data_IF_205766101287
#
_entry.id   IF_205766101287
#
_cell.length_a   1.000
_cell.length_b   1.000
_cell.length_c   1.000
_cell.angle_alpha   90.00
_cell.angle_beta   90.00
_cell.angle_gamma   90.00
#
_symmetry.space_group_name_H-M   'P 1'
#
loop_
_entity.id
_entity.type
_entity.pdbx_description
1 polymer ?
#
# COMPACT_ATOMS: atom_id res chain seq x y z
N UNK A 1 8.90 22.63 -50.37
CA UNK A 1 8.33 21.38 -50.59
C UNK A 1 9.33 20.10 -49.66
N UNK A 2 9.09 19.95 -48.05
CA UNK A 2 9.99 19.05 -47.58
C UNK A 2 8.38 18.41 -46.42
N UNK A 3 7.93 17.47 -46.65
CA UNK A 3 7.00 16.57 -45.81
C UNK A 3 7.06 16.53 -44.54
N UNK A 4 6.56 16.85 -43.49
CA UNK A 4 6.54 16.59 -42.15
C UNK A 4 6.03 15.05 -41.88
N UNK A 5 7.02 14.33 -41.63
CA UNK A 5 6.66 12.50 -41.44
C UNK A 5 5.47 13.05 -40.49
N UNK A 6 3.89 12.45 -40.24
CA UNK A 6 2.60 12.40 -39.16
C UNK A 6 3.45 11.02 -38.68
N UNK A 7 4.03 11.14 -37.77
CA UNK A 7 3.88 9.68 -36.77
C UNK A 7 2.47 9.40 -36.70
N UNK A 8 2.42 7.90 -37.30
CA UNK A 8 0.87 7.00 -36.50
C UNK A 8 0.62 7.29 -35.31
N UNK A 9 -0.62 8.30 -35.36
CA UNK A 9 -1.26 8.52 -33.71
C UNK A 9 -1.68 6.97 -33.96
N UNK A 10 -1.29 6.19 -32.91
CA UNK A 10 -1.63 4.66 -32.19
C UNK A 10 -3.13 4.38 -32.25
N UNK A 11 -3.89 3.61 -33.49
CA UNK A 11 -4.91 3.70 -33.66
C UNK A 11 -6.10 3.03 -32.70
N UNK A 12 -6.55 3.79 -32.59
CA UNK A 12 -7.95 3.25 -31.50
C UNK A 12 -7.83 2.37 -30.09
N UNK A 13 -7.58 1.25 -30.38
CA UNK A 13 -7.05 0.11 -29.28
C UNK A 13 -6.25 0.52 -28.51
N UNK A 14 -5.09 1.47 -28.43
CA UNK A 14 -4.42 1.44 -27.35
C UNK A 14 -4.87 2.77 -26.48
N UNK A 15 -5.80 3.30 -27.16
CA UNK A 15 -6.57 4.52 -26.33
C UNK A 15 -7.82 3.79 -25.48
N UNK A 16 -7.98 2.75 -26.18
CA UNK A 16 -9.36 2.24 -25.23
C UNK A 16 -9.04 1.33 -24.47
N UNK A 17 -7.50 0.77 -24.56
CA UNK A 17 -7.38 0.23 -23.45
C UNK A 17 -6.88 0.94 -22.20
N UNK A 18 -6.27 2.08 -22.98
CA UNK A 18 -5.69 3.04 -21.47
C UNK A 18 -6.84 3.57 -20.80
N UNK A 19 -8.26 4.06 -21.42
CA UNK A 19 -9.57 4.38 -21.17
C UNK A 19 -9.87 3.48 -20.17
N UNK A 20 -9.80 1.90 -20.67
CA UNK A 20 -10.19 0.58 -19.85
C UNK A 20 -9.60 0.62 -18.59
N UNK A 21 -7.99 0.49 -18.83
CA UNK A 21 -7.36 0.53 -17.01
C UNK A 21 -7.57 1.72 -16.34
N UNK A 22 -7.31 2.71 -16.95
CA UNK A 22 -7.83 3.89 -16.13
C UNK A 22 -9.52 4.04 -15.84
N UNK A 23 -10.48 3.57 -15.94
CA UNK A 23 -11.85 2.86 -15.30
C UNK A 23 -11.55 2.15 -14.42
N UNK A 24 -10.80 1.07 -14.50
CA UNK A 24 -10.34 -0.04 -13.57
C UNK A 24 -9.74 0.36 -12.07
N UNK A 25 -8.31 1.36 -12.48
CA UNK A 25 -7.86 1.32 -11.52
C UNK A 25 -7.90 2.79 -10.80
N UNK A 26 -8.26 3.74 -11.23
CA UNK A 26 -8.66 5.00 -10.82
C UNK A 26 -9.54 4.44 -8.99
N UNK A 27 -10.87 3.78 -9.26
CA UNK A 27 -11.16 3.49 -7.92
C UNK A 27 -10.24 3.35 -6.51
N UNK A 28 -8.68 2.40 -6.79
CA UNK A 28 -7.78 1.88 -6.00
C UNK A 28 -6.60 3.20 -5.90
N UNK A 29 -6.64 4.39 -6.47
CA UNK A 29 -5.37 5.05 -6.62
C UNK A 29 -5.78 5.75 -5.10
N UNK A 30 -6.89 6.02 -4.30
CA UNK A 30 -6.42 6.84 -3.02
C UNK A 30 -6.29 5.69 -1.76
N UNK A 31 -6.40 4.54 -1.96
CA UNK A 31 -5.91 3.50 -0.76
C UNK A 31 -4.55 3.03 -1.52
N UNK A 32 -3.97 2.84 -3.12
CA UNK A 32 -2.81 3.15 -3.09
C UNK A 32 -1.86 3.52 -3.12
N UNK A 33 -2.05 5.20 -2.92
CA UNK A 33 -1.76 6.23 -2.28
C UNK A 33 -1.91 6.33 -0.57
N UNK A 34 -2.60 5.85 0.07
CA UNK A 34 -2.69 6.02 1.65
C UNK A 34 -1.19 4.90 2.10
N UNK A 35 -1.48 3.92 1.04
CA UNK A 35 -0.49 2.47 1.69
C UNK A 35 1.00 3.00 1.65
N UNK A 36 1.30 3.58 0.44
CA UNK A 36 2.78 4.13 -0.33
C UNK A 36 3.32 4.84 0.78
N UNK A 37 2.27 6.14 1.50
CA UNK A 37 2.68 6.81 2.40
C UNK A 37 2.94 6.35 3.72
N UNK A 38 2.57 5.46 3.85
CA UNK A 38 2.73 4.39 5.42
C UNK A 38 3.67 3.36 5.62
N UNK A 39 4.37 3.47 4.00
CA UNK A 39 5.08 2.20 3.88
C UNK A 39 6.15 2.53 3.33
N UNK A 40 6.68 3.75 2.81
CA UNK A 40 8.00 4.51 2.12
C UNK A 40 8.34 5.64 2.76
N UNK A 41 9.25 6.09 2.60
CA UNK A 41 9.06 7.90 2.73
C UNK A 41 8.73 8.33 1.85
N UNK A 42 7.95 9.92 2.76
CA UNK A 42 6.98 11.05 1.97
C UNK A 42 7.56 11.09 0.30
N UNK A 43 8.99 11.24 0.15
CA UNK A 43 9.52 11.29 -1.46
C UNK A 43 9.79 10.44 -2.10
N UNK A 44 9.48 8.94 -1.76
CA UNK A 44 9.39 7.88 -2.25
C UNK A 44 7.95 7.01 -2.84
N UNK A 45 6.58 7.95 -2.03
CA UNK A 45 5.02 7.46 -1.94
C UNK A 45 4.74 7.96 -3.58
N UNK A 46 5.17 9.17 -3.88
CA UNK A 46 4.14 8.84 -5.57
C UNK A 46 5.29 7.79 -6.46
N UNK A 47 6.23 7.92 -6.31
CA UNK A 47 7.46 6.65 -7.41
C UNK A 47 6.81 5.41 -7.30
N UNK A 48 6.44 5.09 -5.86
CA UNK A 48 5.88 3.71 -5.54
C UNK A 48 4.58 3.06 -6.58
N UNK A 49 3.56 4.19 -6.09
CA UNK A 49 2.81 4.24 -6.81
C UNK A 49 2.56 4.21 -8.48
N UNK A 50 3.87 5.12 -8.71
CA UNK A 50 3.43 5.50 -10.60
C UNK A 50 4.08 3.97 -10.88
N UNK A 51 5.35 3.37 -9.88
CA UNK A 51 5.92 2.11 -10.34
C UNK A 51 4.79 0.85 -10.35
N UNK A 52 4.09 0.75 -9.09
CA UNK A 52 2.83 0.47 -8.92
C UNK A 52 1.61 -0.12 -10.65
N UNK A 53 1.42 1.00 -10.76
CA UNK A 53 0.93 1.38 -12.14
C UNK A 53 1.40 0.47 -13.61
N UNK A 54 2.60 1.11 -13.62
CA UNK A 54 3.13 0.69 -14.45
C UNK A 54 3.28 -0.94 -14.83
N UNK A 55 3.43 -1.34 -13.61
CA UNK A 55 3.54 -2.71 -13.52
C UNK A 55 2.26 -3.56 -13.49
N UNK A 56 1.17 -2.52 -13.23
CA UNK A 56 0.26 -3.07 -13.38
C UNK A 56 -0.45 -3.23 -14.71
N UNK A 57 -0.33 -2.08 -15.39
CA UNK A 57 -0.58 -1.68 -17.16
C UNK A 57 0.18 -2.94 -17.60
N UNK A 58 1.49 -3.48 -17.18
CA UNK A 58 1.97 -4.08 -18.17
C UNK A 58 1.79 -5.71 -17.62
N UNK A 59 1.20 -6.23 -16.97
CA UNK A 59 0.41 -6.88 -16.46
C UNK A 59 -1.27 -7.56 -16.36
N UNK A 60 -1.64 -6.23 -16.49
CA UNK A 60 -3.28 -6.54 -17.21
C UNK A 60 -3.86 -7.07 -17.39
N UNK A 61 -3.32 -7.71 -18.43
CA UNK A 61 -3.81 -9.26 -18.77
C UNK A 61 -3.81 -10.63 -17.98
N UNK A 62 -2.76 -10.44 -17.12
CA UNK A 62 -2.76 -11.57 -16.29
C UNK A 62 -3.92 -11.39 -14.77
N UNK A 63 -4.27 -10.20 -14.75
CA UNK A 63 -5.60 -10.16 -13.66
C UNK A 63 -6.76 -11.19 -14.11
N UNK A 64 -6.83 -11.69 -12.92
CA UNK A 64 -7.88 -12.75 -12.73
C UNK A 64 -9.33 -12.72 -11.51
N UNK A 65 -10.15 -11.70 -12.07
CA UNK A 65 -10.92 -11.93 -10.84
C UNK A 65 -11.70 -12.76 -9.88
N UNK A 66 -11.36 -14.36 -10.42
CA UNK A 66 -11.62 -15.67 -9.76
C UNK A 66 -10.66 -15.69 -8.44
N UNK A 67 -9.55 -14.70 -8.79
CA UNK A 67 -8.43 -14.79 -7.76
C UNK A 67 -8.32 -13.81 -6.70
N UNK A 68 -8.69 -12.80 -6.91
CA UNK A 68 -8.98 -11.50 -5.84
C UNK A 68 -9.86 -10.25 -6.82
N UNK A 69 -10.40 -9.66 -6.05
CA UNK A 69 -10.50 -8.16 -5.83
C UNK A 69 -9.52 -7.29 -7.32
N UNK A 70 -9.69 -6.58 -7.64
CA UNK A 70 -8.51 -5.33 -8.39
C UNK A 70 -7.53 -4.33 -7.42
N UNK A 71 -8.40 -4.24 -5.87
CA UNK A 71 -7.52 -3.72 -5.02
C UNK A 71 -6.07 -4.90 -4.51
N UNK A 72 -6.96 -6.19 -4.60
CA UNK A 72 -5.94 -7.58 -3.79
C UNK A 72 -4.82 -7.44 -4.71
N UNK A 73 -5.04 -7.50 -5.83
CA UNK A 73 -3.90 -7.60 -7.19
C UNK A 73 -2.98 -6.30 -6.99
N UNK A 74 -3.90 -5.07 -6.97
CA UNK A 74 -2.98 -3.72 -6.92
C UNK A 74 -1.68 -3.88 -5.60
N UNK A 75 -2.61 -4.16 -4.54
CA UNK A 75 -1.69 -4.08 -3.19
C UNK A 75 -0.92 -4.85 -3.16
N UNK A 76 -0.61 -6.36 -3.76
CA UNK A 76 0.32 -7.22 -4.07
C UNK A 76 1.67 -7.12 -4.39
N UNK A 77 1.28 -5.91 -5.82
CA UNK A 77 2.23 -5.18 -6.47
C UNK A 77 2.50 -4.53 -5.53
N UNK A 78 2.35 -3.61 -4.89
CA UNK A 78 2.82 -2.26 -4.15
C UNK A 78 3.63 -2.89 -2.84
N UNK A 79 3.22 -4.04 -2.01
CA UNK A 79 3.76 -4.54 -1.70
C UNK A 79 5.15 -5.60 -1.64
N UNK A 80 5.07 -6.05 -2.84
CA UNK A 80 5.89 -6.33 -3.26
C UNK A 80 7.43 -5.92 -3.21
N UNK A 81 6.77 -4.28 -4.22
CA UNK A 81 7.56 -3.21 -4.57
C UNK A 81 8.10 -2.85 -3.31
N UNK A 82 7.95 -2.19 -2.50
CA UNK A 82 7.78 -1.95 -0.36
C UNK A 82 9.32 -2.98 0.08
N UNK A 83 8.82 -4.18 -0.55
CA UNK A 83 9.81 -5.21 0.52
C UNK A 83 10.76 -4.98 -0.63
N UNK A 84 11.37 -5.27 -2.12
CA UNK A 84 12.36 -4.90 -2.82
C UNK A 84 13.00 -4.04 -2.21
N UNK A 85 12.36 -2.73 -2.18
CA UNK A 85 12.84 -0.88 -1.66
C UNK A 85 13.48 -1.76 -0.56
N UNK A 86 12.65 -2.10 0.33
CA UNK A 86 13.76 -2.10 1.80
C UNK A 86 14.83 -2.94 1.73
N UNK A 87 14.77 -4.58 1.05
CA UNK A 87 15.35 -5.26 0.77
C UNK A 87 17.22 -4.70 0.13
N UNK A 88 16.99 -3.63 -0.64
CA UNK A 88 18.14 -2.86 -1.09
C UNK A 88 18.75 -1.65 -0.29
N UNK A 89 17.72 -1.43 0.60
CA UNK A 89 17.84 -0.40 1.46
C UNK A 89 18.36 -0.23 2.75
N UNK A 90 18.89 -1.70 3.32
CA UNK A 90 18.92 -1.91 4.57
C UNK A 90 20.63 -1.84 4.76
N UNK A 91 20.78 -1.08 5.79
CA UNK A 91 21.67 -1.49 7.02
C UNK A 91 21.95 -2.66 7.95
N UNK A 92 22.73 -3.24 8.98
CA UNK A 92 21.89 -4.16 9.49
C UNK A 92 21.32 -3.76 10.92
N UNK A 93 20.06 -4.62 11.26
CA UNK A 93 19.31 -4.42 12.06
C UNK A 93 19.72 -3.95 13.60
N UNK A 94 19.13 -2.38 13.59
CA UNK A 94 18.64 -1.94 14.71
C UNK A 94 18.54 -0.20 14.75
N UNK A 95 17.57 0.24 14.23
CA UNK A 95 16.94 1.65 14.92
C UNK A 95 15.71 1.99 14.13
N UNK A 96 14.81 1.92 15.22
CA UNK A 96 13.50 2.79 15.64
C UNK A 96 13.65 3.76 16.15
N UNK A 97 14.15 5.38 16.29
CA UNK A 97 14.56 5.58 16.66
C UNK A 97 13.36 6.79 16.63
N UNK A 98 12.32 6.62 17.80
CA UNK A 98 11.47 8.02 18.26
C UNK A 98 11.36 9.71 18.07
N UNK A 99 10.99 10.26 17.39
CA UNK A 99 10.27 11.49 17.88
C UNK A 99 9.30 11.78 18.88
N UNK A 100 8.71 11.64 19.96
CA UNK A 100 7.63 12.29 20.24
C UNK A 100 7.41 13.50 20.43
N UNK A 101 6.16 14.06 20.31
CA UNK A 101 5.56 15.38 20.71
C UNK A 101 4.41 15.56 20.75
N UNK A 102 3.72 16.35 21.85
CA UNK A 102 2.88 16.89 22.73
C UNK A 102 1.09 16.77 22.09
N UNK A 103 0.37 16.30 23.33
CA UNK A 103 -1.16 15.99 23.11
C UNK A 103 -2.15 17.33 22.99
N UNK A 104 -3.48 16.53 22.75
CA UNK A 104 -5.06 17.59 22.78
C UNK A 104 -5.65 16.95 21.80
N UNK A 105 -6.30 17.18 22.42
CA UNK A 105 -8.03 16.29 22.87
C UNK A 105 -8.87 15.90 21.32
N UNK A 106 -9.32 15.23 21.14
CA UNK A 106 -10.26 14.37 20.45
C UNK A 106 -11.13 15.47 19.18
N UNK A 107 -9.68 16.10 18.25
CA UNK A 107 -10.81 16.48 17.08
C UNK A 107 -9.39 16.53 16.41
N UNK A 108 -9.15 16.03 14.97
CA UNK A 108 -8.20 15.72 14.11
C UNK A 108 -7.10 15.12 15.17
N UNK A 109 -6.22 15.29 16.10
CA UNK A 109 -5.65 14.64 17.17
C UNK A 109 -5.55 13.38 17.02
N UNK A 110 -6.94 12.79 17.41
CA UNK A 110 -7.02 10.89 17.82
C UNK A 110 -7.00 10.52 16.10
N UNK A 111 -7.18 11.18 14.80
CA UNK A 111 -6.28 10.82 13.76
C UNK A 111 -5.05 10.90 13.77
N UNK A 112 -4.36 11.52 13.92
CA UNK A 112 -3.13 11.89 13.91
C UNK A 112 -2.22 10.77 15.11
N UNK A 113 -3.20 10.65 16.08
CA UNK A 113 -2.57 9.37 17.06
C UNK A 113 -2.78 7.70 16.24
N UNK A 114 -3.94 8.24 15.87
CA UNK A 114 -3.63 6.71 15.24
C UNK A 114 -3.14 6.16 14.47
N UNK A 115 -2.88 7.50 13.61
CA UNK A 115 -1.81 7.27 12.07
C UNK A 115 -0.09 7.33 12.67
N UNK A 116 0.39 7.88 13.80
CA UNK A 116 1.36 7.54 14.28
C UNK A 116 1.58 6.35 14.95
N UNK A 117 0.36 6.10 15.46
CA UNK A 117 0.71 4.94 16.36
C UNK A 117 0.65 3.35 14.98
N UNK A 118 0.03 3.66 14.46
CA UNK A 118 0.20 2.63 12.92
C UNK A 118 1.63 2.60 12.44
N UNK A 119 2.09 3.72 12.13
CA UNK A 119 3.61 4.25 11.41
C UNK A 119 4.69 3.95 12.99
N UNK A 120 4.18 3.66 13.98
CA UNK A 120 4.81 3.22 15.24
C UNK A 120 4.95 1.18 15.39
N UNK A 121 4.52 0.97 14.57
CA UNK A 121 4.08 -0.70 14.35
C UNK A 121 5.27 -1.20 13.93
N UNK A 122 5.87 -2.33 14.46
CA UNK A 122 6.33 -3.87 13.55
C UNK A 122 6.00 -3.65 11.58
N UNK A 123 6.85 -3.65 11.14
CA UNK A 123 6.77 -3.74 9.69
C UNK A 123 5.58 -4.86 9.31
N UNK A 124 5.95 -6.21 9.44
CA UNK A 124 5.08 -7.19 9.57
C UNK A 124 3.52 -6.70 10.24
N UNK A 125 3.42 -6.59 11.28
CA UNK A 125 2.30 -5.72 12.27
C UNK A 125 1.63 -4.78 11.44
N UNK A 126 2.24 -3.77 11.13
CA UNK A 126 1.93 -2.68 10.24
C UNK A 126 1.45 -3.12 8.53
N UNK A 127 2.45 -4.39 7.68
CA UNK A 127 1.55 -4.38 6.51
C UNK A 127 -0.11 -5.11 6.66
N UNK A 128 -0.26 -6.11 7.35
CA UNK A 128 -1.48 -6.45 8.20
C UNK A 128 -2.10 -5.42 8.49
N UNK A 129 -2.18 -4.29 9.06
CA UNK A 129 -3.01 -3.57 9.49
C UNK A 129 -3.49 -2.83 8.58
N UNK A 130 -2.32 -2.53 7.60
CA UNK A 130 -3.00 -1.85 6.43
C UNK A 130 -3.86 -2.48 5.39
N UNK A 131 -3.55 -3.75 5.45
CA UNK A 131 -3.89 -4.76 4.40
C UNK A 131 -5.15 -4.99 4.88
N UNK A 132 -5.10 -4.88 6.40
CA UNK A 132 -7.19 -5.65 6.51
C UNK A 132 -7.60 -4.24 6.56
N UNK A 133 -7.26 -3.29 7.41
CA UNK A 133 -8.25 -2.25 7.84
C UNK A 133 -8.56 -1.20 6.55
N UNK A 134 -7.26 -0.94 6.11
CA UNK A 134 -7.02 0.28 4.97
C UNK A 134 -7.54 -0.03 3.56
N UNK A 135 -7.61 -1.56 3.29
CA UNK A 135 -7.34 -1.80 2.27
C UNK A 135 -8.88 -2.71 2.06
N UNK A 136 -9.56 -2.56 3.18
CA UNK A 136 -10.37 -3.21 3.47
C UNK A 136 -10.23 -4.92 2.56
N UNK A 137 -9.30 -5.37 3.31
CA UNK A 137 -9.32 -6.61 2.30
C UNK A 137 -9.35 -7.91 3.53
N UNK A 138 -10.09 -9.20 3.10
CA UNK A 138 -10.50 -10.71 4.01
C UNK A 138 -9.34 -10.70 4.40
N UNK A 139 -9.38 -11.85 5.58
CA UNK A 139 -7.99 -12.00 6.48
C UNK A 139 -7.49 -13.40 6.25
N UNK A 140 -8.02 -14.05 5.09
CA UNK A 140 -7.44 -15.28 4.60
C UNK A 140 -6.40 -14.54 2.90
N UNK A 141 -7.20 -13.26 2.38
CA UNK A 141 -6.21 -12.90 1.37
C UNK A 141 -5.10 -12.11 1.62
N UNK A 142 -5.38 -11.41 2.78
CA UNK A 142 -3.59 -10.63 3.88
C UNK A 142 -3.19 -11.80 4.25
N UNK A 143 -3.58 -13.22 4.68
CA UNK A 143 -2.82 -13.97 4.85
C UNK A 143 -1.82 -14.65 3.88
N UNK A 144 -2.78 -14.94 2.75
CA UNK A 144 -2.39 -15.40 1.55
C UNK A 144 -0.83 -13.77 0.84
N UNK A 145 -1.84 -13.05 0.41
CA UNK A 145 -0.30 -11.84 0.46
C UNK A 145 1.08 -11.43 1.13
N UNK A 146 0.58 -12.49 2.79
CA UNK A 146 2.01 -12.49 3.73
C UNK A 146 2.71 -13.23 3.40
N UNK A 147 2.36 -14.63 3.25
CA UNK A 147 2.58 -16.16 3.23
C UNK A 147 2.50 -16.89 4.72
N UNK A 148 1.23 -16.23 5.04
CA UNK A 148 1.13 -17.02 6.53
C UNK A 148 -0.06 -17.49 6.20
N UNK A 149 -0.49 -18.02 7.83
CA UNK A 149 -1.43 -19.00 7.58
C UNK A 149 -2.54 -18.13 7.91
N UNK A 150 -4.20 -18.04 7.83
CA UNK A 150 -5.23 -17.55 8.36
C UNK A 150 -5.40 -17.16 9.85
N UNK A 151 -4.75 -18.73 10.40
CA UNK A 151 -4.69 -18.26 11.79
C UNK A 151 -3.42 -17.56 12.36
N UNK A 152 -2.33 -17.30 12.28
CA UNK A 152 -1.47 -16.57 12.31
C UNK A 152 -1.97 -15.05 12.04
N UNK A 153 -2.47 -14.79 11.14
CA UNK A 153 -3.04 -13.56 10.45
C UNK A 153 -4.06 -12.84 11.73
N UNK A 154 -4.69 -13.62 12.26
CA UNK A 154 -5.57 -13.21 13.64
C UNK A 154 -5.03 -12.86 14.59
N UNK A 155 -4.37 -14.04 14.96
CA UNK A 155 -3.10 -13.85 15.98
C UNK A 155 -1.90 -12.45 15.67
N UNK A 156 -1.35 -11.81 15.02
CA UNK A 156 -0.82 -10.96 14.11
C UNK A 156 -1.44 -9.50 14.52
N UNK A 157 -2.44 -9.76 13.70
CA UNK A 157 -3.82 -8.60 14.11
C UNK A 157 -4.53 -7.85 15.51
N UNK A 158 -4.56 -9.31 16.38
CA UNK A 158 -4.74 -9.33 17.65
C UNK A 158 -3.82 -9.06 18.60
N UNK A 159 -2.30 -9.21 18.22
CA UNK A 159 -0.78 -8.56 18.72
C UNK A 159 -0.60 -7.39 18.47
N UNK A 160 -1.06 -6.66 16.55
CA UNK A 160 -0.75 -5.25 16.46
C UNK A 160 -2.15 -4.26 16.78
N UNK A 161 -3.60 -5.30 17.43
CA UNK A 161 -4.45 -4.09 18.08
C UNK A 161 -3.93 -3.96 19.87
N UNK A 162 -3.38 -4.78 20.52
CA UNK A 162 -2.82 -5.07 21.64
C UNK A 162 -1.91 -3.72 21.34
N UNK A 163 -0.93 -3.68 20.86
CA UNK A 163 0.46 -2.58 21.05
C UNK A 163 0.02 -1.11 20.56
N UNK A 164 -0.92 -1.15 19.46
CA UNK A 164 -1.63 -0.22 19.60
C UNK A 164 -3.28 0.64 20.37
N UNK A 165 -3.49 -0.09 21.18
CA UNK A 165 -3.89 0.40 22.53
C UNK A 165 -3.30 0.88 23.82
N UNK A 166 -2.03 0.18 23.50
CA UNK A 166 -0.94 0.42 24.54
C UNK A 166 -0.58 1.67 23.94
N UNK A 167 0.37 2.15 23.25
CA UNK A 167 0.47 3.21 22.57
C UNK A 167 -0.36 3.99 22.62
N UNK A 168 -1.68 4.06 22.33
CA UNK A 168 -2.95 5.31 22.41
C UNK A 168 -3.31 5.54 24.27
N UNK A 169 -2.80 4.58 25.02
CA UNK A 169 -3.02 4.86 26.25
C UNK A 169 -1.59 5.47 27.24
N UNK A 170 -0.87 5.12 26.55
CA UNK A 170 0.65 6.07 27.08
C UNK A 170 0.85 7.27 26.72
N UNK A 171 0.16 7.88 25.81
CA UNK A 171 -0.17 9.34 24.77
C UNK A 171 -1.17 10.06 26.24
N UNK A 172 -1.95 9.14 26.88
CA UNK A 172 -3.17 9.81 27.57
C UNK A 172 -2.60 10.52 28.85
#
# INVERSE_FOLDING_TARGET
>A
MSEVAVMPVASGGDSERARSFSRWVVPELPVLAAIARRTVPAADAEDLVQETLERAWRRWETYDPARGSARVWLAGILFDRVRRRRARSAPPPHQSRLPASDAGPVSIADRVDIERAIDGLPTRQRELVLLYYLADLPINEVAGMLGITAGAAKSQLFDARTHLRAMMKDDQ
#
